data_IF_083670563214
#
_entry.id   IF_083670563214
#
_cell.length_a   1.000
_cell.length_b   1.000
_cell.length_c   1.000
_cell.angle_alpha   90.00
_cell.angle_beta   90.00
_cell.angle_gamma   90.00
#
_symmetry.space_group_name_H-M   'P 1'
#
loop_
_entity.id
_entity.type
_entity.pdbx_description
1 polymer ?
#
# COMPACT_ATOMS: atom_id res chain seq x y z
N UNK A 1 20.91 20.14 35.43
CA UNK A 1 21.20 20.19 33.95
C UNK A 1 20.17 19.77 33.27
N UNK A 2 19.67 20.77 32.54
CA UNK A 2 18.12 21.30 32.38
C UNK A 2 17.73 20.56 30.84
N UNK A 3 16.66 19.79 30.93
CA UNK A 3 15.89 19.24 29.72
C UNK A 3 16.02 19.97 28.37
N UNK A 4 16.63 18.99 27.24
CA UNK A 4 16.31 19.35 25.70
C UNK A 4 15.42 18.63 25.67
N UNK A 5 14.11 18.30 25.80
CA UNK A 5 13.40 17.89 24.47
C UNK A 5 13.10 18.26 23.34
N UNK A 6 13.86 17.82 22.34
CA UNK A 6 14.06 17.92 21.44
C UNK A 6 12.68 17.42 20.28
N UNK A 7 11.69 18.24 20.64
CA UNK A 7 10.01 18.72 19.86
C UNK A 7 10.49 18.34 19.33
N UNK A 8 10.80 16.85 17.97
CA UNK A 8 10.81 17.17 16.59
C UNK A 8 9.16 17.58 16.34
N UNK A 9 9.38 18.70 15.71
CA UNK A 9 8.57 19.37 14.95
C UNK A 9 8.84 18.64 13.50
N UNK A 10 7.62 17.90 13.58
CA UNK A 10 6.82 17.38 12.63
C UNK A 10 6.12 18.48 11.74
N UNK A 11 6.28 19.00 10.63
CA UNK A 11 6.22 19.95 10.34
C UNK A 11 4.64 19.75 9.96
N UNK A 12 3.89 20.97 10.18
CA UNK A 12 2.21 21.11 10.28
C UNK A 12 1.35 20.75 8.79
N UNK A 13 2.80 21.08 7.53
CA UNK A 13 2.32 20.45 6.02
C UNK A 13 2.70 18.95 5.95
N UNK A 14 3.52 18.06 6.87
CA UNK A 14 3.40 16.74 6.37
C UNK A 14 2.11 16.16 7.09
N UNK A 15 1.67 16.91 8.26
CA UNK A 15 0.54 16.08 8.86
C UNK A 15 -0.76 16.07 7.97
N UNK A 16 -1.23 17.47 7.39
CA UNK A 16 -2.21 17.88 6.34
C UNK A 16 -2.03 16.77 4.95
N UNK A 17 -0.96 16.90 4.34
CA UNK A 17 -0.27 15.88 3.19
C UNK A 17 -1.52 14.53 3.57
N UNK A 18 -0.48 14.24 4.72
CA UNK A 18 -0.86 12.38 4.90
C UNK A 18 -2.39 12.78 5.24
N UNK A 19 -2.83 13.49 5.39
CA UNK A 19 -4.61 13.77 5.39
C UNK A 19 -5.54 13.78 4.81
N UNK A 20 -5.02 14.26 3.79
CA UNK A 20 -5.43 14.97 1.78
C UNK A 20 -5.31 13.27 1.28
N UNK A 21 -3.72 12.82 1.27
CA UNK A 21 -3.69 11.86 0.43
C UNK A 21 -4.85 10.37 1.11
N UNK A 22 -4.66 10.17 2.57
CA UNK A 22 -5.57 8.96 2.53
C UNK A 22 -6.64 9.43 2.58
N UNK A 23 -7.54 10.67 2.47
CA UNK A 23 -8.75 11.49 1.69
C UNK A 23 -8.81 10.52 0.36
N UNK A 24 -7.65 11.16 -1.01
CA UNK A 24 -7.59 10.48 -1.92
C UNK A 24 -7.75 9.10 -2.05
N UNK A 25 -6.95 8.24 -1.55
CA UNK A 25 -7.07 7.08 -1.53
C UNK A 25 -8.00 6.66 -1.11
N UNK A 26 -8.84 6.66 -0.01
CA UNK A 26 -10.52 6.06 0.66
C UNK A 26 -11.30 7.13 -0.60
N UNK A 27 -11.06 7.80 -1.40
CA UNK A 27 -11.86 8.10 -2.45
C UNK A 27 -11.53 7.23 -3.41
N UNK A 28 -10.11 7.34 -4.37
CA UNK A 28 -10.43 6.28 -4.94
C UNK A 28 -10.34 4.78 -4.54
N UNK A 29 -9.98 4.24 -3.55
CA UNK A 29 -10.78 3.06 -3.44
C UNK A 29 -12.47 2.46 -3.26
N UNK A 30 -13.28 4.17 -3.31
CA UNK A 30 -14.73 3.68 -2.87
C UNK A 30 -14.69 3.54 -4.63
N UNK A 31 -14.20 4.76 -5.84
CA UNK A 31 -14.55 4.60 -7.21
C UNK A 31 -14.08 3.21 -7.53
N UNK A 32 -13.21 2.51 -7.41
CA UNK A 32 -12.45 1.21 -8.07
C UNK A 32 -13.55 0.34 -7.06
N UNK A 33 -14.24 0.23 -5.84
CA UNK A 33 -15.09 -0.69 -5.51
C UNK A 33 -16.52 -1.11 -6.09
N UNK A 34 -16.96 0.84 -6.42
CA UNK A 34 -18.13 1.03 -6.80
C UNK A 34 -17.76 0.71 -8.52
N UNK A 35 -16.65 0.64 -9.13
CA UNK A 35 -16.52 0.26 -11.12
C UNK A 35 -16.62 -1.27 -10.52
N UNK A 36 -16.32 -2.04 -9.54
CA UNK A 36 -16.15 -3.29 -9.98
C UNK A 36 -17.96 -3.67 -8.88
N UNK A 37 -18.36 -3.09 -8.66
CA UNK A 37 -19.89 -3.68 -8.08
C UNK A 37 -20.61 -3.84 -9.81
N UNK A 38 -20.62 -2.26 -10.70
CA UNK A 38 -20.78 -2.62 -11.76
C UNK A 38 -20.55 -2.99 -12.83
N UNK A 39 -19.30 -3.33 -12.90
CA UNK A 39 -18.72 -4.17 -14.28
C UNK A 39 -17.47 -5.06 -13.48
N UNK A 40 -18.11 -6.21 -12.53
CA UNK A 40 -17.29 -7.33 -12.72
C UNK A 40 -16.50 -7.75 -13.49
N UNK A 41 -15.10 -7.58 -13.49
CA UNK A 41 -14.28 -8.23 -14.47
C UNK A 41 -13.34 -9.74 -13.24
N UNK A 42 -14.03 -10.64 -13.68
CA UNK A 42 -13.16 -11.92 -12.79
C UNK A 42 -11.87 -12.17 -13.45
N UNK A 43 -11.25 -12.36 -12.33
CA UNK A 43 -9.50 -12.18 -12.33
C UNK A 43 -8.84 -10.65 -12.62
N UNK A 44 -9.50 -9.59 -12.28
CA UNK A 44 -9.07 -8.10 -12.57
C UNK A 44 -8.95 -7.65 -10.86
N UNK A 45 -9.01 -8.16 -9.98
CA UNK A 45 -9.03 -7.62 -8.43
C UNK A 45 -7.97 -7.17 -8.00
N UNK A 46 -6.94 -7.98 -8.47
CA UNK A 46 -5.74 -8.39 -7.31
C UNK A 46 -4.65 -6.58 -7.00
N UNK A 47 -5.04 -5.87 -8.16
CA UNK A 47 -4.93 -4.17 -7.50
C UNK A 47 -5.16 -3.86 -6.64
N UNK A 48 -6.95 -3.90 -6.01
CA UNK A 48 -7.30 -3.86 -4.86
C UNK A 48 -6.61 -4.44 -3.76
N UNK A 49 -6.77 -5.59 -4.12
CA UNK A 49 -5.91 -6.23 -3.14
C UNK A 49 -4.92 -5.81 -2.48
N UNK A 50 -4.00 -5.10 -3.73
CA UNK A 50 -2.29 -4.76 -2.96
C UNK A 50 -2.88 -3.38 -2.91
N UNK A 51 -3.47 -2.42 -2.89
CA UNK A 51 -3.48 -1.19 -2.93
C UNK A 51 -4.23 -0.86 -0.95
N UNK A 52 -5.31 -2.13 -0.88
CA UNK A 52 -5.83 -2.60 0.55
C UNK A 52 -4.42 -3.04 1.67
N UNK A 53 -4.06 -4.01 1.14
CA UNK A 53 -2.96 -4.13 1.92
C UNK A 53 -1.39 -3.44 1.84
N UNK A 54 -1.47 -2.33 0.86
CA UNK A 54 -0.58 -1.66 1.15
C UNK A 54 -0.86 -0.12 1.71
N UNK A 55 -2.02 0.07 2.31
CA UNK A 55 -2.62 1.12 2.88
C UNK A 55 -3.06 0.94 4.31
N UNK A 56 -3.43 -0.48 4.86
CA UNK A 56 -3.14 -0.78 5.97
C UNK A 56 -1.32 -0.99 6.40
N UNK A 57 -0.53 -1.57 5.94
CA UNK A 57 1.00 -1.70 6.10
C UNK A 57 1.83 -0.20 6.08
N UNK A 58 1.16 1.26 5.07
CA UNK A 58 1.23 2.08 5.26
C UNK A 58 0.61 2.87 6.48
N UNK A 59 -0.17 2.57 6.93
CA UNK A 59 -0.52 3.13 8.27
C UNK A 59 0.20 2.94 9.54
N UNK A 60 0.71 1.67 9.54
CA UNK A 60 1.63 1.13 10.69
C UNK A 60 2.87 2.10 10.95
N UNK A 61 3.11 2.64 9.48
CA UNK A 61 4.67 3.73 9.38
C UNK A 61 4.25 5.14 9.62
N UNK A 62 4.70 6.21 10.64
CA UNK A 62 4.48 7.34 10.95
C UNK A 62 4.93 8.13 9.07
N UNK A 63 3.91 9.08 8.93
CA UNK A 63 4.10 9.64 7.65
C UNK A 63 5.53 10.32 7.27
N UNK A 64 6.45 10.55 8.09
CA UNK A 64 7.79 10.44 8.21
C UNK A 64 8.32 9.31 7.78
N UNK A 65 8.25 8.44 8.22
CA UNK A 65 8.96 7.14 7.85
C UNK A 65 8.54 6.67 6.55
N UNK A 66 7.23 7.23 5.48
CA UNK A 66 7.18 6.92 4.42
C UNK A 66 7.18 7.67 3.19
N UNK A 67 7.26 7.93 1.93
CA UNK A 67 7.67 8.50 0.79
C UNK A 67 6.47 8.98 0.39
N UNK A 68 6.08 10.36 0.45
CA UNK A 68 4.97 10.57 0.14
C UNK A 68 5.46 10.26 -1.50
N UNK A 69 6.03 10.28 -2.57
CA UNK A 69 6.22 9.92 -3.98
C UNK A 69 5.88 8.01 -3.80
N UNK A 70 5.89 7.57 -3.22
CA UNK A 70 5.55 5.76 -3.13
C UNK A 70 3.67 5.57 -2.78
N UNK A 71 3.40 6.64 -1.80
CA UNK A 71 1.94 6.51 -1.79
C UNK A 71 1.05 7.28 -2.98
N UNK A 72 1.89 8.34 -4.16
CA UNK A 72 1.14 8.62 -4.89
C UNK A 72 1.35 7.78 -6.11
N UNK A 73 2.72 7.59 -6.59
CA UNK A 73 2.50 6.17 -7.44
C UNK A 73 1.66 4.67 -7.62
N UNK A 74 1.67 4.48 -6.04
CA UNK A 74 0.68 3.22 -6.26
C UNK A 74 -0.59 3.75 -6.02
N UNK A 75 -1.31 4.83 -5.72
CA UNK A 75 -2.56 5.37 -6.22
C UNK A 75 -2.48 5.57 -7.42
N UNK A 76 -1.63 6.39 -8.35
CA UNK A 76 -1.63 6.62 -9.93
C UNK A 76 -1.89 5.46 -10.40
N UNK A 77 -1.39 4.07 -9.97
CA UNK A 77 -1.00 2.84 -10.57
C UNK A 77 -2.14 2.34 -10.33
N UNK A 78 -3.17 2.37 -9.51
CA UNK A 78 -4.11 1.63 -9.25
C UNK A 78 -5.61 2.37 -9.96
N UNK A 79 -5.05 3.74 -10.40
CA UNK A 79 -6.33 4.42 -10.84
C UNK A 79 -6.06 3.62 -12.23
N UNK A 80 -4.77 3.66 -12.92
CA UNK A 80 -4.54 3.70 -14.13
C UNK A 80 -5.32 1.77 -14.20
N UNK A 81 -4.94 0.94 -13.44
CA UNK A 81 -5.24 -0.45 -13.46
C UNK A 81 -6.66 -0.62 -13.66
N UNK A 82 -7.51 0.43 -12.49
CA UNK A 82 -9.37 0.47 -13.12
C UNK A 82 -10.05 1.25 -14.02
N UNK A 83 -8.60 2.18 -15.15
CA UNK A 83 -9.35 2.66 -16.23
C UNK A 83 -9.06 1.64 -17.09
N UNK A 84 -7.65 1.08 -16.83
CA UNK A 84 -7.57 -0.20 -18.15
C UNK A 84 -8.35 -1.64 -17.95
N UNK A 85 -8.94 -1.48 -16.80
CA UNK A 85 -10.45 -2.67 -16.55
C UNK A 85 -11.28 -2.02 -17.38
N UNK A 86 -11.53 -0.27 -17.00
CA UNK A 86 -13.15 -0.22 -17.83
C UNK A 86 -12.74 -0.33 -19.27
N UNK A 87 -11.63 0.15 -19.89
CA UNK A 87 -11.02 0.18 -21.67
C UNK A 87 -11.08 -0.95 -21.99
N UNK A 88 -10.38 -1.57 -21.33
CA UNK A 88 -10.56 -3.18 -21.52
C UNK A 88 -12.06 -3.76 -22.30
N UNK A 89 -12.83 -3.26 -21.38
CA UNK A 89 -14.26 -3.05 -21.26
C UNK A 89 -15.10 -3.10 -22.59
N UNK A 90 -15.00 -1.98 -22.77
CA UNK A 90 -15.05 -0.58 -24.09
C UNK A 90 -14.76 -1.19 -24.99
N UNK A 91 -13.43 -1.42 -25.68
CA UNK A 91 -12.89 -1.36 -26.31
C UNK A 91 -12.20 -2.88 -26.94
N UNK A 92 -12.38 -3.22 -28.19
CA UNK A 92 -12.00 -4.53 -28.84
C UNK A 92 -10.78 -5.20 -28.66
N UNK A 93 -9.95 -3.95 -27.70
CA UNK A 93 -7.76 -3.99 -27.56
C UNK A 93 -7.65 -5.20 -26.67
N UNK A 94 -7.04 -5.96 -26.75
CA UNK A 94 -6.55 -6.83 -25.39
C UNK A 94 -5.18 -5.81 -24.86
N UNK A 95 -5.56 -4.94 -23.06
CA UNK A 95 -5.18 -4.61 -23.00
C UNK A 95 -4.22 -5.15 -21.40
N UNK A 96 -4.80 -6.11 -21.33
CA UNK A 96 -4.13 -7.62 -20.81
C UNK A 96 -2.73 -7.25 -20.02
N UNK A 97 -1.41 -7.35 -21.10
CA UNK A 97 -0.38 -7.09 -20.88
C UNK A 97 0.17 -5.59 -20.14
N UNK A 98 -0.72 -4.22 -20.27
CA UNK A 98 -0.79 -3.16 -20.03
C UNK A 98 -1.36 -3.61 -18.07
N UNK A 99 -1.87 -3.91 -18.31
CA UNK A 99 -2.85 -4.61 -17.01
C UNK A 99 -1.52 -5.05 -15.86
N UNK A 100 -1.09 -6.13 -16.90
CA UNK A 100 -0.17 -6.90 -15.81
C UNK A 100 1.29 -6.08 -15.48
N UNK A 101 1.46 -5.06 -16.12
CA UNK A 101 1.99 -4.30 -16.28
C UNK A 101 2.56 -3.33 -15.01
N UNK A 102 0.94 -2.80 -14.88
CA UNK A 102 0.75 -1.87 -13.68
C UNK A 102 0.53 -2.67 -12.20
N UNK A 103 0.11 -3.85 -12.45
CA UNK A 103 -0.14 -4.98 -11.45
C UNK A 103 1.39 -5.02 -10.44
N UNK A 104 2.54 -5.38 -11.76
CA UNK A 104 3.71 -5.53 -10.83
C UNK A 104 4.48 -4.13 -10.78
N UNK A 105 4.04 -2.87 -10.89
CA UNK A 105 4.42 -1.67 -10.37
C UNK A 105 3.85 -1.49 -8.91
N UNK A 106 2.56 -2.13 -8.71
CA UNK A 106 2.18 -2.01 -7.52
C UNK A 106 2.69 -3.59 -6.49
N UNK A 107 2.75 -4.39 -6.79
CA UNK A 107 3.33 -5.67 -6.67
C UNK A 107 4.89 -4.97 -5.62
N UNK A 108 5.96 -3.88 -6.75
CA UNK A 108 6.73 -3.50 -5.93
C UNK A 108 7.07 -2.80 -5.20
N UNK A 109 6.38 -1.46 -5.49
CA UNK A 109 5.63 -0.49 -4.19
C UNK A 109 5.52 -1.14 -3.09
N UNK A 110 4.62 -1.85 -2.89
CA UNK A 110 4.59 -3.08 -1.78
C UNK A 110 5.36 -3.84 -1.00
N UNK A 111 6.27 -4.65 -1.87
CA UNK A 111 7.85 -4.73 -1.59
C UNK A 111 8.75 -3.76 -1.05
N UNK A 112 8.91 -2.60 -1.64
CA UNK A 112 9.26 -1.68 -1.15
C UNK A 112 9.20 -1.12 0.06
N UNK A 113 8.01 -1.17 0.45
CA UNK A 113 7.48 -0.87 1.68
C UNK A 113 7.31 -1.76 2.88
N UNK A 114 6.86 -3.06 2.31
CA UNK A 114 7.53 -3.99 3.19
C UNK A 114 8.81 -4.31 3.90
N UNK A 115 9.86 -3.88 2.92
CA UNK A 115 11.41 -4.06 3.11
C UNK A 115 11.63 -2.81 3.91
N UNK A 116 10.90 -1.67 3.85
CA UNK A 116 11.08 -0.82 5.12
C UNK A 116 10.36 -1.03 6.10
N UNK A 117 9.41 -1.72 6.67
CA UNK A 117 8.60 -1.80 7.42
C UNK A 117 9.54 -2.98 8.37
N UNK A 118 9.94 -4.09 7.79
CA UNK A 118 11.51 -5.18 8.06
C UNK A 118 12.21 -4.15 8.99
N UNK A 119 12.80 -3.33 8.22
CA UNK A 119 14.14 -2.53 8.64
C UNK A 119 14.01 -1.82 9.66
N UNK A 120 12.38 -1.46 9.84
CA UNK A 120 12.13 -0.69 11.28
C UNK A 120 11.69 -1.32 12.59
N UNK A 121 11.41 -3.01 12.40
CA UNK A 121 11.10 -3.61 13.54
C UNK A 121 12.75 -4.17 13.86
N UNK A 122 13.25 -4.04 12.78
CA UNK A 122 14.91 -5.18 12.96
C UNK A 122 15.92 -3.67 13.68
N UNK A 123 15.29 -2.22 13.95
CA UNK A 123 15.62 -1.57 14.76
C UNK A 123 15.41 -1.30 15.64
N UNK A 124 16.23 -1.06 17.13
CA UNK A 124 15.97 -0.72 17.93
C UNK A 124 15.38 0.61 18.74
N UNK A 125 16.08 1.28 17.91
CA UNK A 125 15.32 2.65 17.64
C UNK A 125 14.14 3.15 16.68
N UNK A 126 13.86 2.11 15.91
CA UNK A 126 12.64 2.25 14.85
C UNK A 126 11.46 2.33 15.54
N UNK A 127 11.00 2.40 17.02
CA UNK A 127 9.92 3.00 17.67
C UNK A 127 9.06 3.76 17.06
N UNK A 128 10.04 5.02 17.22
CA UNK A 128 9.77 6.19 16.14
C UNK A 128 9.01 6.62 15.11
N UNK A 129 9.55 5.41 14.16
CA UNK A 129 9.17 5.73 12.76
C UNK A 129 8.00 4.40 12.76
N UNK A 130 7.18 4.10 14.12
CA UNK A 130 6.10 3.89 14.02
C UNK A 130 4.85 4.54 14.63
N UNK A 131 3.64 4.52 13.74
CA UNK A 131 2.94 5.58 13.73
C UNK A 131 2.14 5.61 15.34
N UNK A 132 2.27 6.97 15.62
CA UNK A 132 1.66 6.78 17.42
C UNK A 132 0.55 6.18 17.43
N UNK A 133 -0.81 6.13 17.04
CA UNK A 133 -1.37 5.53 17.37
C UNK A 133 -1.14 3.78 17.70
N UNK A 134 0.11 3.21 16.69
CA UNK A 134 0.13 1.86 17.04
C UNK A 134 1.69 1.46 17.82
N UNK A 135 2.32 2.87 18.07
CA UNK A 135 2.86 2.74 19.18
C UNK A 135 3.09 2.46 20.63
N UNK A 136 1.64 1.80 21.17
CA UNK A 136 1.45 1.64 22.39
C UNK A 136 1.31 -0.40 22.17
N UNK A 137 1.30 -1.05 21.10
CA UNK A 137 0.77 -2.21 20.45
C UNK A 137 2.21 -2.53 19.83
N UNK A 138 2.76 -1.75 19.53
CA UNK A 138 4.60 -2.51 18.69
C UNK A 138 5.08 -2.68 20.21
N UNK A 139 5.61 -1.69 20.98
CA UNK A 139 6.16 -2.19 22.33
C UNK A 139 5.68 -3.41 23.41
N UNK A 140 3.91 -3.57 23.56
CA UNK A 140 3.51 -4.25 24.39
C UNK A 140 3.52 -5.68 23.88
N UNK A 141 3.39 -6.08 22.71
CA UNK A 141 3.39 -7.05 21.52
C UNK A 141 4.15 -7.51 20.28
N UNK A 142 5.46 -8.12 20.53
CA UNK A 142 6.52 -8.12 19.82
C UNK A 142 6.00 -9.33 18.80
N UNK A 143 4.82 -10.09 19.46
CA UNK A 143 4.32 -11.20 18.81
C UNK A 143 3.18 -10.79 17.76
N UNK A 144 2.90 -9.64 18.10
CA UNK A 144 1.46 -8.85 16.99
C UNK A 144 2.36 -8.03 16.00
N UNK A 145 3.40 -7.61 15.84
CA UNK A 145 4.11 -7.19 15.02
C UNK A 145 5.29 -7.77 13.59
N UNK A 146 5.49 -9.42 14.64
CA UNK A 146 5.79 -10.34 13.81
C UNK A 146 4.34 -11.05 13.16
N UNK A 147 3.51 -11.03 13.55
CA UNK A 147 1.79 -11.63 12.51
C UNK A 147 1.78 -11.17 11.49
N UNK A 148 1.71 -9.54 12.03
CA UNK A 148 1.56 -8.63 11.03
C UNK A 148 2.86 -8.53 9.71
N UNK A 149 3.60 -8.91 10.08
CA UNK A 149 4.80 -8.86 8.86
C UNK A 149 4.76 -10.29 7.84
N UNK A 150 4.35 -11.27 8.90
CA UNK A 150 4.22 -12.63 8.16
C UNK A 150 2.92 -12.55 7.64
N UNK A 151 2.14 -11.90 7.92
CA UNK A 151 0.36 -11.66 6.89
C UNK A 151 0.96 -10.90 5.92
N UNK A 152 1.94 -10.14 5.70
CA UNK A 152 2.32 -9.30 4.33
C UNK A 152 3.01 -9.81 3.84
N UNK A 153 3.92 -10.70 4.08
CA UNK A 153 5.28 -11.56 3.13
C UNK A 153 3.98 -12.92 2.50
N UNK A 154 2.87 -13.53 3.07
CA UNK A 154 1.96 -14.13 2.71
C UNK A 154 0.95 -14.05 1.52
N UNK A 155 0.50 -12.41 1.59
CA UNK A 155 -0.29 -11.17 1.05
C UNK A 155 0.58 -11.45 -0.61
N UNK A 156 1.61 -11.20 -0.40
CA UNK A 156 2.71 -10.84 -1.33
C UNK A 156 2.81 -11.92 -2.36
N UNK A 157 3.18 -13.01 -1.64
CA UNK A 157 3.44 -14.48 -1.96
C UNK A 157 2.40 -14.66 -2.97
N UNK A 158 0.78 -14.39 -2.43
CA UNK A 158 -0.18 -15.01 -3.08
C UNK A 158 -0.14 -14.22 -4.75
N UNK A 159 0.18 -12.82 -4.46
CA UNK A 159 -0.29 -12.11 -5.43
C UNK A 159 0.72 -12.39 -6.28
N UNK A 160 2.26 -12.67 -6.13
CA UNK A 160 2.87 -12.82 -7.18
C UNK A 160 2.52 -14.00 -7.69
N UNK A 161 2.15 -15.32 -7.02
CA UNK A 161 1.35 -16.45 -7.77
C UNK A 161 0.47 -16.21 -8.42
N UNK A 162 -0.22 -15.34 -8.19
CA UNK A 162 -1.19 -15.07 -9.41
C UNK A 162 -0.96 -14.21 -10.18
N UNK A 163 -0.37 -13.41 -10.38
CA UNK A 163 0.21 -12.43 -11.30
C UNK A 163 1.09 -13.53 -12.45
N UNK A 164 1.80 -14.42 -11.27
CA UNK A 164 2.75 -15.91 -12.97
C UNK A 164 1.45 -16.78 -13.42
N UNK A 165 0.54 -17.07 -12.60
CA UNK A 165 -0.68 -17.89 -12.78
C UNK A 165 -1.49 -16.93 -14.27
N UNK A 166 -1.82 -15.62 -14.51
CA UNK A 166 -2.47 -14.94 -15.16
C UNK A 166 -1.35 -15.15 -16.67
N UNK A 167 -0.09 -14.57 -16.09
CA UNK A 167 1.09 -14.81 -17.16
C UNK A 167 0.91 -16.28 -17.68
N UNK A 168 1.03 -16.95 -17.45
CA UNK A 168 0.76 -18.45 -18.10
C UNK A 168 -0.11 -18.35 -18.61
N UNK A 169 -1.37 -17.68 -18.32
CA UNK A 169 -2.62 -18.24 -19.26
C UNK A 169 -2.58 -17.02 -20.44
N UNK A 170 -2.31 -15.71 -20.58
CA UNK A 170 -2.05 -14.82 -21.68
C UNK A 170 -0.85 -15.40 -22.62
#
# INVERSE_FOLDING_TARGET
MTFIRSTIWVPRYFAHEASWLQFLFKGALVLILAQQIYYPQPNKYLHLALVFVYMVFRDLLSPVATSGKNDYLLLVSAMACSLLTVADHLLPSNLEAAYLAMLIVEALLTVALLHRLISVFRDPDGLDSIAEHHRAHAGKRPGFMKGMLWGMVTCLLFAVFYILYLLQLT
#
